data_IF_774462506972
#
_entry.id   IF_774462506972
#
_cell.length_a   1.000
_cell.length_b   1.000
_cell.length_c   1.000
_cell.angle_alpha   90.00
_cell.angle_beta   90.00
_cell.angle_gamma   90.00
#
_symmetry.space_group_name_H-M   'P 1'
#
loop_
_entity.id
_entity.type
_entity.pdbx_description
1 polymer ?
#
# COMPACT_ATOMS: atom_id res chain seq x y z
N UNK A 1 -38.94 39.00 24.39
CA UNK A 1 -38.96 37.86 23.60
C UNK A 1 -37.61 37.30 23.62
N UNK A 2 -36.43 37.01 23.83
CA UNK A 2 -35.08 37.21 23.70
C UNK A 2 -34.84 35.86 22.64
N UNK A 3 -34.19 36.88 21.31
CA UNK A 3 -33.50 36.50 20.27
C UNK A 3 -32.80 35.60 20.29
N UNK A 4 -32.25 34.55 20.28
CA UNK A 4 -30.93 33.88 20.50
C UNK A 4 -30.45 33.45 18.68
N UNK A 5 -28.81 33.72 18.55
CA UNK A 5 -28.52 33.71 17.31
C UNK A 5 -27.90 32.16 17.23
N UNK A 6 -27.97 31.84 15.75
CA UNK A 6 -27.39 30.59 15.84
C UNK A 6 -26.31 30.71 15.00
N UNK A 7 -25.07 30.36 15.64
CA UNK A 7 -23.40 30.85 15.50
C UNK A 7 -23.14 29.21 14.32
N UNK A 8 -22.66 29.71 13.63
CA UNK A 8 -22.61 29.11 12.31
C UNK A 8 -21.41 28.54 12.37
N UNK A 9 -20.95 27.61 13.00
CA UNK A 9 -19.77 26.60 13.10
C UNK A 9 -19.00 26.31 11.45
N UNK A 10 -17.83 26.73 11.12
CA UNK A 10 -17.64 26.93 9.63
C UNK A 10 -16.38 25.61 9.66
N UNK A 11 -16.69 24.12 9.68
CA UNK A 11 -15.60 23.39 9.28
C UNK A 11 -14.44 23.81 8.05
N UNK A 12 -13.71 23.60 8.16
CA UNK A 12 -12.21 24.49 7.80
C UNK A 12 -12.10 22.86 7.04
N UNK A 13 -12.50 22.32 5.69
CA UNK A 13 -11.89 21.45 5.00
C UNK A 13 -10.36 21.57 4.23
N UNK A 14 -9.45 21.74 5.28
CA UNK A 14 -7.95 21.81 4.19
C UNK A 14 -7.79 20.22 3.16
N UNK A 15 -7.99 20.96 2.13
CA UNK A 15 -7.33 19.56 1.00
C UNK A 15 -6.08 19.99 1.22
N UNK A 16 -5.09 18.91 1.41
CA UNK A 16 -3.53 18.59 1.19
C UNK A 16 -3.66 18.07 -0.12
N UNK A 17 -3.64 18.82 -1.38
CA UNK A 17 -3.10 18.23 -2.64
C UNK A 17 -2.08 18.21 -2.51
N UNK A 18 -1.05 16.92 -2.59
CA UNK A 18 0.17 16.79 -2.95
C UNK A 18 0.13 17.09 -4.29
N UNK A 19 0.91 18.07 -5.17
CA UNK A 19 1.31 18.37 -6.11
C UNK A 19 2.53 17.48 -6.52
N UNK A 20 1.70 16.34 -7.56
CA UNK A 20 3.02 15.84 -7.94
C UNK A 20 3.95 16.75 -8.81
N UNK A 21 5.29 16.49 -8.46
CA UNK A 21 6.14 17.05 -9.10
C UNK A 21 6.81 16.85 -10.54
N UNK A 22 5.77 17.69 -11.13
CA UNK A 22 6.18 17.78 -12.39
C UNK A 22 7.25 18.61 -12.90
N UNK A 23 8.24 17.82 -13.87
CA UNK A 23 9.24 18.10 -14.09
C UNK A 23 9.29 18.25 -15.84
N UNK A 24 9.40 19.53 -16.27
CA UNK A 24 9.14 20.08 -17.88
C UNK A 24 9.75 18.47 -18.14
N UNK A 25 9.33 18.43 -19.22
CA UNK A 25 8.81 17.54 -20.75
C UNK A 25 8.82 16.47 -20.27
N UNK A 26 8.29 16.37 -18.93
CA UNK A 26 7.81 14.62 -18.12
C UNK A 26 6.03 14.60 -17.96
N UNK A 27 5.65 13.70 -18.17
CA UNK A 27 4.37 13.76 -18.09
C UNK A 27 4.18 12.35 -16.71
N UNK A 28 3.49 12.32 -15.60
CA UNK A 28 3.44 11.40 -14.80
C UNK A 28 2.17 10.29 -15.64
N UNK A 29 2.52 8.81 -16.08
CA UNK A 29 1.47 7.79 -15.88
C UNK A 29 1.57 6.67 -15.65
N UNK A 30 1.93 6.51 -14.15
CA UNK A 30 1.51 5.85 -12.91
C UNK A 30 2.45 6.23 -11.99
N UNK A 31 1.42 6.18 -10.57
CA UNK A 31 1.76 6.08 -9.26
C UNK A 31 1.03 5.65 -8.40
N UNK A 32 1.43 5.59 -6.84
CA UNK A 32 0.60 5.75 -5.83
C UNK A 32 1.43 5.97 -4.84
N UNK A 33 0.80 6.83 -3.89
CA UNK A 33 0.66 7.55 -2.97
C UNK A 33 0.27 6.86 -1.58
N UNK A 34 -0.30 5.75 -1.77
CA UNK A 34 -0.67 4.87 -0.58
C UNK A 34 -2.02 5.63 0.34
N UNK A 35 -2.78 6.47 -0.14
CA UNK A 35 -4.05 7.57 0.78
C UNK A 35 -4.98 7.03 0.87
N UNK A 36 -4.86 5.39 0.90
CA UNK A 36 -5.97 4.47 1.59
C UNK A 36 -5.82 3.66 2.53
N UNK A 37 -6.17 3.59 3.55
CA UNK A 37 -5.50 2.70 4.33
C UNK A 37 -6.62 1.19 4.02
N UNK A 38 -5.63 0.40 4.82
CA UNK A 38 -6.03 -1.18 4.34
C UNK A 38 -4.99 -1.88 3.63
N UNK A 39 -5.73 -3.01 2.86
CA UNK A 39 -4.58 -3.50 1.59
C UNK A 39 -4.20 -2.85 0.61
N UNK A 40 -3.27 -3.18 -0.08
CA UNK A 40 -2.51 -2.22 -1.35
C UNK A 40 -3.69 -2.66 -2.15
N UNK A 41 -3.97 -1.26 -3.20
CA UNK A 41 -5.11 -1.55 -3.95
C UNK A 41 -4.90 -2.68 -5.11
N UNK A 42 -5.57 -3.55 -5.00
CA UNK A 42 -6.02 -4.76 -5.99
C UNK A 42 -5.58 -4.80 -7.91
N UNK A 43 -6.10 -2.94 -8.21
CA UNK A 43 -6.23 -3.15 -9.23
C UNK A 43 -4.55 -2.18 -9.66
N UNK A 44 -3.77 -2.25 -8.60
CA UNK A 44 -2.18 -1.42 -9.32
C UNK A 44 -1.13 -3.00 -8.52
N UNK A 45 -1.56 -3.33 -7.17
CA UNK A 45 -0.73 -4.62 -7.00
C UNK A 45 -1.10 -5.53 -6.53
N UNK A 46 -0.17 -6.74 -7.06
CA UNK A 46 -0.35 -8.24 -6.44
C UNK A 46 0.37 -8.98 -5.72
N UNK A 47 0.31 -10.14 -5.60
CA UNK A 47 1.21 -10.27 -4.27
C UNK A 47 2.21 -11.76 -4.62
N UNK A 48 3.13 -11.69 -4.56
CA UNK A 48 4.04 -13.11 -4.37
C UNK A 48 3.96 -14.09 -3.82
N UNK A 49 4.05 -15.32 -4.28
CA UNK A 49 3.10 -16.00 -2.65
C UNK A 49 4.44 -17.39 -2.33
N UNK A 50 4.22 -17.32 -1.32
CA UNK A 50 5.90 -18.92 -0.84
C UNK A 50 6.80 -18.35 -0.42
N UNK A 51 7.70 -19.55 -0.26
CA UNK A 51 8.80 -19.26 -0.52
C UNK A 51 9.81 -19.39 -2.00
N UNK A 52 10.06 -18.02 -2.24
CA UNK A 52 10.42 -17.36 -3.92
C UNK A 52 11.39 -17.33 -4.43
N UNK A 53 12.38 -16.68 -3.40
CA UNK A 53 13.80 -16.49 -3.85
C UNK A 53 14.61 -16.86 -3.00
N UNK A 54 16.05 -17.22 -3.14
CA UNK A 54 17.60 -17.46 -2.58
C UNK A 54 17.23 -17.99 -1.14
N UNK A 55 16.61 -19.23 -0.82
CA UNK A 55 16.11 -19.70 0.34
C UNK A 55 16.41 -19.31 1.22
N UNK A 56 15.63 -18.17 0.92
CA UNK A 56 15.19 -17.01 2.12
C UNK A 56 14.16 -17.74 3.24
N UNK A 57 14.61 -17.04 4.67
CA UNK A 57 13.63 -17.51 5.22
C UNK A 57 11.73 -17.11 5.79
N UNK A 58 11.69 -16.23 5.00
CA UNK A 58 10.92 -16.00 5.48
C UNK A 58 9.47 -16.63 3.88
N UNK A 59 8.02 -16.82 4.79
CA UNK A 59 7.15 -17.06 3.38
C UNK A 59 6.52 -15.75 2.97
N UNK A 60 6.27 -15.50 1.87
CA UNK A 60 5.40 -14.42 1.44
C UNK A 60 3.71 -14.87 1.15
N UNK A 61 3.63 -13.95 2.29
CA UNK A 61 1.78 -14.03 2.88
C UNK A 61 1.05 -12.64 1.67
N UNK A 62 -0.19 -13.49 1.31
CA UNK A 62 -0.94 -13.29 0.35
C UNK A 62 -2.19 -12.25 1.10
N UNK A 63 -2.52 -10.87 0.89
CA UNK A 63 -3.85 -9.86 1.39
C UNK A 63 -3.58 -10.35 2.68
N UNK A 64 -2.42 -10.37 3.46
CA UNK A 64 -2.61 -10.27 5.11
C UNK A 64 -1.82 -8.95 5.59
N UNK A 65 -2.82 -8.13 5.95
CA UNK A 65 -2.37 -6.94 6.56
C UNK A 65 -1.65 -6.66 7.53
N UNK A 66 -1.09 -7.48 8.26
CA UNK A 66 0.22 -8.39 9.15
C UNK A 66 1.81 -8.11 8.57
N UNK A 67 1.38 -8.58 7.19
CA UNK A 67 2.56 -8.38 6.41
C UNK A 67 2.58 -7.48 5.30
N UNK A 68 1.28 -7.02 4.76
CA UNK A 68 1.45 -5.17 4.07
C UNK A 68 0.16 -4.93 3.97
N UNK A 69 0.19 -3.63 4.87
CA UNK A 69 -1.04 -2.56 4.60
C UNK A 69 -0.85 -1.36 4.40
N UNK A 70 -1.71 -0.84 3.87
CA UNK A 70 -1.46 1.20 3.50
C UNK A 70 -1.97 1.20 4.86
N UNK A 71 -0.91 2.45 6.03
CA UNK A 71 -1.49 3.10 7.01
C UNK A 71 -0.77 4.13 6.90
N UNK A 72 -1.81 5.14 7.00
CA UNK A 72 -1.27 6.75 7.07
C UNK A 72 -0.48 7.37 6.26
N UNK A 73 -0.59 6.50 4.54
CA UNK A 73 -0.56 7.20 3.65
C UNK A 73 1.07 6.70 3.48
N UNK A 74 1.03 5.03 3.49
CA UNK A 74 2.58 4.63 3.75
C UNK A 74 1.85 3.69 3.59
N UNK A 75 3.01 2.86 2.25
CA UNK A 75 2.57 1.09 2.42
C UNK A 75 3.88 0.51 3.32
N UNK A 76 3.09 -0.39 3.99
CA UNK A 76 4.28 -0.52 5.54
C UNK A 76 4.06 -2.68 4.79
N UNK A 77 5.04 -3.17 4.50
CA UNK A 77 5.96 -4.15 4.38
C UNK A 77 6.79 -4.60 5.45
N UNK A 78 5.79 -5.55 6.46
CA UNK A 78 6.28 -5.80 7.89
C UNK A 78 6.68 -7.71 7.50
N UNK A 79 7.91 -7.63 8.09
CA UNK A 79 8.17 -8.99 8.08
C UNK A 79 8.65 -9.39 9.94
N UNK A 80 7.84 -10.09 9.96
CA UNK A 80 7.55 -11.03 11.46
C UNK A 80 7.96 -12.48 11.38
N UNK A 81 8.50 -12.80 12.92
CA UNK A 81 8.92 -13.88 13.55
C UNK A 81 8.31 -14.41 14.22
N UNK A 82 7.46 -15.29 13.54
CA UNK A 82 5.97 -16.44 14.07
C UNK A 82 6.23 -17.45 13.73
N UNK A 83 5.69 -18.75 14.64
CA UNK A 83 4.93 -20.07 14.00
C UNK A 83 3.60 -19.83 12.55
N UNK A 84 4.03 -19.98 11.13
CA UNK A 84 3.08 -19.85 10.49
C UNK A 84 2.93 -20.88 9.66
N UNK A 85 1.29 -21.58 9.67
CA UNK A 85 1.13 -22.84 8.47
C UNK A 85 0.06 -22.08 7.48
N UNK A 86 0.73 -21.81 6.48
CA UNK A 86 0.41 -21.38 4.97
C UNK A 86 -0.78 -22.39 4.43
N UNK A 87 -1.63 -22.10 4.07
CA UNK A 87 -3.16 -22.51 3.38
C UNK A 87 -2.06 -23.71 2.19
N UNK A 88 -1.02 -23.71 1.80
CA UNK A 88 -0.72 -24.69 1.02
C UNK A 88 0.21 -25.87 1.96
N UNK A 89 -0.12 -25.77 3.09
CA UNK A 89 0.72 -26.61 3.91
C UNK A 89 1.98 -26.20 4.19
N UNK A 90 2.68 -25.72 4.03
CA UNK A 90 3.82 -25.22 4.38
C UNK A 90 4.41 -24.66 5.60
N UNK A 91 4.97 -24.78 6.36
CA UNK A 91 5.14 -24.16 8.09
C UNK A 91 6.40 -23.35 7.35
N UNK A 92 6.57 -22.09 8.16
CA UNK A 92 7.09 -20.99 8.07
C UNK A 92 7.49 -20.68 9.52
N UNK A 93 8.99 -20.07 9.76
CA UNK A 93 9.12 -19.60 11.11
C UNK A 93 9.51 -17.64 10.89
N UNK A 94 9.19 -17.65 9.67
CA UNK A 94 9.01 -15.72 9.10
C UNK A 94 8.29 -15.16 7.97
N UNK A 95 7.58 -14.59 8.56
CA UNK A 95 6.74 -14.13 7.52
C UNK A 95 6.52 -12.97 6.74
N UNK A 96 6.55 -12.82 5.22
CA UNK A 96 6.56 -11.07 5.42
C UNK A 96 5.72 -10.90 3.69
N UNK A 97 5.98 -10.12 3.20
CA UNK A 97 5.15 -9.61 1.98
C UNK A 97 6.16 -9.29 0.85
N UNK A 98 5.41 -9.36 -0.27
CA UNK A 98 6.39 -8.91 -2.04
C UNK A 98 5.19 -8.53 -2.70
N UNK A 99 5.06 -7.74 -2.99
CA UNK A 99 4.09 -6.63 -4.40
C UNK A 99 4.84 -6.30 -4.95
N UNK A 100 4.25 -7.11 -6.49
CA UNK A 100 4.22 -6.45 -7.61
C UNK A 100 3.17 -6.04 -8.51
N UNK A 101 3.46 -5.54 -9.22
CA UNK A 101 2.53 -4.61 -10.68
C UNK A 101 2.84 -5.34 -11.81
N UNK A 102 3.01 -6.85 -11.72
CA UNK A 102 3.39 -8.05 -12.80
C UNK A 102 1.39 -8.22 -13.17
N UNK A 103 1.30 -8.19 -14.40
CA UNK A 103 -0.61 -8.18 -14.51
C UNK A 103 -1.32 -6.85 -14.48
N UNK A 104 -0.51 -5.78 -13.71
CA UNK A 104 -0.96 -4.73 -13.76
C UNK A 104 -0.50 -3.47 -14.37
N UNK A 105 0.76 -3.38 -14.60
CA UNK A 105 1.59 -2.22 -14.82
C UNK A 105 3.11 -2.83 -15.12
N UNK A 106 3.06 -2.40 -16.42
CA UNK A 106 4.45 -2.07 -16.97
C UNK A 106 4.77 -0.96 -17.83
N UNK A 107 6.39 -0.47 -17.24
CA UNK A 107 6.74 0.73 -17.60
C UNK A 107 8.09 -0.15 -18.96
N UNK A 108 7.88 0.80 -19.53
CA UNK A 108 9.02 0.96 -21.18
C UNK A 108 9.64 2.34 -21.50
N UNK A 109 11.13 2.30 -20.67
CA UNK A 109 11.89 3.07 -21.00
C UNK A 109 11.21 4.22 -19.58
N UNK A 110 11.55 5.54 -19.26
CA UNK A 110 11.01 6.49 -18.89
C UNK A 110 12.51 6.70 -17.46
N UNK A 111 11.33 6.83 -16.57
CA UNK A 111 11.96 7.32 -15.25
C UNK A 111 11.22 6.59 -14.01
N UNK A 112 11.22 6.06 -12.80
CA UNK A 112 11.29 5.64 -11.96
C UNK A 112 11.73 6.27 -10.73
#
# INVERSE_FOLDING_TARGET
MKQWGMAATAVLVVLMTVAAQTREGWTLVWADEFDRDGLPDPAKWTYEKGFVRNKEAQYYTVSRAENARVESGRLIIEGRKEAYTAPDGKTASYTAASVTTDGTFALTYGRV
#
